data_IF_568451118080
#
_entry.id   IF_568451118080
#
_cell.length_a   1.000
_cell.length_b   1.000
_cell.length_c   1.000
_cell.angle_alpha   90.00
_cell.angle_beta   90.00
_cell.angle_gamma   90.00
#
_symmetry.space_group_name_H-M   'P 1'
#
loop_
_entity.id
_entity.type
_entity.pdbx_description
1 polymer ?
#
# COMPACT_ATOMS: atom_id res chain seq x y z
N UNK A 1 14.29 -20.36 9.14
CA UNK A 1 13.24 -21.47 8.66
C UNK A 1 13.43 -22.08 6.97
N UNK A 2 12.73 -21.28 6.22
CA UNK A 2 13.34 -21.09 4.41
C UNK A 2 14.82 -21.59 4.00
N UNK A 3 15.45 -20.62 4.43
CA UNK A 3 16.97 -20.94 4.57
C UNK A 3 17.40 -22.54 4.95
N UNK A 4 17.24 -22.58 6.45
CA UNK A 4 17.44 -23.46 6.94
C UNK A 4 16.67 -24.84 6.24
N UNK A 5 15.86 -24.86 5.52
CA UNK A 5 15.07 -25.77 4.70
C UNK A 5 15.78 -26.25 3.47
N UNK A 6 15.74 -24.89 2.61
CA UNK A 6 16.58 -25.08 1.11
C UNK A 6 18.20 -24.66 1.17
N UNK A 7 19.01 -23.96 2.13
CA UNK A 7 20.06 -23.75 1.87
C UNK A 7 20.16 -22.15 1.10
N UNK A 8 20.83 -22.44 0.14
CA UNK A 8 21.46 -21.58 -0.53
C UNK A 8 20.71 -21.57 -1.99
N UNK A 9 19.82 -22.60 -2.05
CA UNK A 9 18.50 -22.10 -2.96
C UNK A 9 17.43 -21.76 -2.57
N UNK A 10 17.38 -21.47 -1.56
CA UNK A 10 15.78 -20.56 -1.31
C UNK A 10 15.46 -19.58 -2.17
N UNK A 11 14.64 -19.34 -2.63
CA UNK A 11 13.65 -18.59 -3.23
C UNK A 11 13.50 -17.56 -2.65
N UNK A 12 13.49 -16.19 -3.44
CA UNK A 12 13.15 -14.97 -2.84
C UNK A 12 11.62 -14.76 -2.70
N UNK A 13 10.69 -15.45 -3.15
CA UNK A 13 9.56 -15.55 -3.36
C UNK A 13 9.24 -17.26 -2.95
N UNK A 14 9.35 -17.64 -1.81
CA UNK A 14 8.84 -19.00 -1.30
C UNK A 14 7.80 -19.68 -2.13
N UNK A 15 7.20 -19.01 -2.63
CA UNK A 15 5.39 -19.65 -3.57
C UNK A 15 5.21 -20.05 -4.53
N UNK A 16 6.21 -18.88 -5.43
CA UNK A 16 6.92 -19.14 -6.83
C UNK A 16 7.47 -20.75 -6.79
N UNK A 17 8.76 -20.88 -5.43
CA UNK A 17 9.68 -21.85 -5.55
C UNK A 17 8.48 -23.17 -4.91
N UNK A 18 7.91 -22.94 -4.31
CA UNK A 18 7.06 -24.83 -4.37
C UNK A 18 6.07 -24.98 -5.28
N UNK A 19 5.75 -24.79 -6.67
CA UNK A 19 5.11 -24.83 -7.68
C UNK A 19 5.08 -26.22 -7.66
N UNK A 20 6.09 -27.59 -7.36
CA UNK A 20 6.51 -28.76 -8.03
C UNK A 20 6.62 -29.31 -6.48
N UNK A 21 6.71 -29.08 -5.33
CA UNK A 21 6.17 -30.36 -4.25
C UNK A 21 4.61 -29.83 -3.76
N UNK A 22 4.35 -31.14 -3.93
CA UNK A 22 2.91 -31.64 -3.26
C UNK A 22 2.92 -31.62 -1.48
N UNK A 23 2.43 -30.76 -1.12
CA UNK A 23 0.79 -30.44 -1.22
C UNK A 23 0.24 -29.10 -1.80
N UNK A 24 -0.33 -29.18 -3.02
CA UNK A 24 -0.58 -27.96 -3.69
C UNK A 24 -2.02 -27.32 -2.99
N UNK A 25 -3.18 -28.00 -1.85
CA UNK A 25 -3.80 -27.43 -1.28
C UNK A 25 -3.05 -26.37 -0.49
N UNK A 26 -1.98 -26.86 0.45
CA UNK A 26 -1.68 -25.62 1.36
C UNK A 26 -1.01 -24.42 0.29
N UNK A 27 -0.54 -24.29 -0.69
CA UNK A 27 -0.31 -23.29 -1.82
C UNK A 27 -1.41 -22.41 -2.03
N UNK A 28 -2.26 -22.77 -2.05
CA UNK A 28 -3.66 -22.64 -2.33
C UNK A 28 -4.41 -21.72 -1.00
N UNK A 29 -4.45 -22.42 -0.21
CA UNK A 29 -4.36 -21.51 1.14
C UNK A 29 -3.77 -20.51 1.26
N UNK A 30 -2.37 -20.45 0.98
CA UNK A 30 -1.59 -19.56 1.31
C UNK A 30 -1.83 -18.49 0.59
N UNK A 31 -1.80 -18.39 -0.53
CA UNK A 31 -2.19 -17.52 -1.93
C UNK A 31 -3.62 -16.80 -1.56
N UNK A 32 -4.65 -17.63 -0.97
CA UNK A 32 -6.05 -17.05 -0.58
C UNK A 32 -6.27 -16.29 0.40
N UNK A 33 -4.66 -16.63 1.41
CA UNK A 33 -4.55 -15.37 2.75
C UNK A 33 -3.99 -14.60 2.20
N UNK A 34 -3.49 -14.55 1.55
CA UNK A 34 -1.99 -13.12 0.42
C UNK A 34 -3.05 -12.43 -0.19
N UNK A 35 -4.53 -13.53 -0.99
CA UNK A 35 -5.37 -12.02 -1.74
C UNK A 35 -6.28 -11.57 -0.95
N UNK A 36 -6.54 -11.99 0.24
CA UNK A 36 -7.86 -11.54 1.39
C UNK A 36 -6.72 -10.37 2.00
N UNK A 37 -5.63 -10.45 2.54
CA UNK A 37 -4.90 -9.59 3.06
C UNK A 37 -4.82 -8.58 2.34
N UNK A 38 -4.09 -8.78 1.50
CA UNK A 38 -4.03 -7.33 0.49
C UNK A 38 -5.09 -7.01 0.00
N UNK A 39 -6.16 -7.55 -0.17
CA UNK A 39 -7.44 -6.58 -0.69
C UNK A 39 -7.78 -5.59 0.41
N UNK A 40 -7.71 -6.56 1.81
CA UNK A 40 -8.08 -5.73 2.81
C UNK A 40 -6.94 -4.63 3.06
N UNK A 41 -6.17 -4.46 3.08
CA UNK A 41 -4.32 -3.82 3.46
C UNK A 41 -5.18 -2.68 1.92
N UNK A 42 -5.16 -2.75 0.96
CA UNK A 42 -5.35 -2.29 -0.37
C UNK A 42 -6.57 -0.81 -0.40
N UNK A 43 -7.84 -1.51 0.65
CA UNK A 43 -9.03 -0.94 1.18
C UNK A 43 -8.46 0.27 1.78
N UNK A 44 -7.77 -0.34 3.24
CA UNK A 44 -7.36 0.61 4.46
C UNK A 44 -6.29 1.55 3.36
N UNK A 45 -5.64 1.34 2.74
CA UNK A 45 -4.48 2.31 2.47
C UNK A 45 -4.80 3.19 1.72
N UNK A 46 -5.97 3.04 0.80
CA UNK A 46 -6.51 3.81 -0.58
C UNK A 46 -7.25 4.75 0.04
N UNK A 47 -7.95 4.62 1.15
CA UNK A 47 -9.11 5.46 1.91
C UNK A 47 -8.43 7.44 2.34
N UNK A 48 -7.53 7.29 2.69
CA UNK A 48 -7.00 8.25 3.11
C UNK A 48 -6.81 8.97 2.22
N UNK A 49 -5.64 8.32 1.05
CA UNK A 49 -5.43 9.18 0.10
C UNK A 49 -6.75 9.63 -1.07
N UNK A 50 -7.85 8.69 -0.82
CA UNK A 50 -9.00 9.35 -2.11
C UNK A 50 -9.52 10.55 -1.25
N UNK A 51 -9.99 10.41 0.50
CA UNK A 51 -9.90 11.54 0.70
C UNK A 51 -9.01 12.81 0.58
N UNK A 52 -8.37 12.77 0.85
CA UNK A 52 -6.93 13.71 0.84
C UNK A 52 -7.40 14.48 -0.59
N UNK A 53 -7.13 13.81 -1.58
CA UNK A 53 -7.14 14.13 -2.88
C UNK A 53 -8.77 14.91 -3.26
N UNK A 54 -9.94 14.14 -2.70
CA UNK A 54 -11.38 14.48 -3.30
C UNK A 54 -11.71 16.03 -2.29
N UNK A 55 -10.69 15.61 -0.94
CA UNK A 55 -10.85 17.24 -0.42
C UNK A 55 -10.08 18.12 -1.03
N UNK A 56 -8.49 18.21 -1.23
CA UNK A 56 -7.74 19.25 -1.94
C UNK A 56 -8.35 19.68 -3.14
N UNK A 57 -8.98 18.72 -4.34
CA UNK A 57 -9.75 18.96 -5.56
C UNK A 57 -11.37 19.83 -5.28
N UNK A 58 -12.13 19.94 -4.25
CA UNK A 58 -13.16 20.30 -3.15
C UNK A 58 -12.65 21.82 -3.35
N UNK A 59 -11.54 22.13 -2.67
CA UNK A 59 -11.16 23.09 -2.35
C UNK A 59 -10.96 24.10 -3.49
N UNK A 60 -9.69 23.65 -4.05
CA UNK A 60 -9.50 24.27 -4.93
C UNK A 60 -10.49 24.68 -6.11
N UNK A 61 -11.37 23.79 -6.69
CA UNK A 61 -12.18 24.23 -7.48
C UNK A 61 -13.94 23.84 -7.57
N UNK A 62 -14.42 25.17 -6.20
CA UNK A 62 -15.52 25.02 -5.27
C UNK A 62 -16.51 24.95 -6.73
N UNK A 63 -16.50 25.77 -7.65
CA UNK A 63 -17.28 25.84 -8.66
C UNK A 63 -17.93 25.26 -10.26
N UNK A 64 -16.85 24.38 -9.87
CA UNK A 64 -16.70 22.81 -11.20
C UNK A 64 -18.33 21.91 -10.64
N UNK A 65 -18.65 22.01 -11.40
CA UNK A 65 -19.56 21.05 -11.53
C UNK A 65 -19.85 19.63 -11.55
N UNK A 66 -18.53 19.34 -12.27
CA UNK A 66 -17.80 17.81 -12.42
C UNK A 66 -17.45 17.48 -11.05
N UNK A 67 -16.96 18.14 -10.32
CA UNK A 67 -16.29 18.07 -8.52
C UNK A 67 -17.46 18.09 -7.82
N UNK A 68 -18.15 18.81 -7.83
CA UNK A 68 -19.35 19.43 -6.58
C UNK A 68 -20.45 18.95 -6.81
N UNK A 69 -20.75 18.03 -8.08
CA UNK A 69 -22.51 17.71 -8.19
C UNK A 69 -22.78 15.93 -7.41
N UNK A 70 -23.43 15.59 -6.90
CA UNK A 70 -23.61 13.98 -6.46
C UNK A 70 -24.91 14.42 -7.06
N UNK A 71 -25.09 12.86 -7.64
CA UNK A 71 -25.98 11.99 -7.95
C UNK A 71 -26.39 11.11 -6.92
N UNK A 72 -27.80 11.48 -6.06
CA UNK A 72 -27.87 10.09 -5.49
C UNK A 72 -28.68 9.18 -6.74
N UNK A 73 -28.03 8.12 -6.28
CA UNK A 73 -28.28 6.57 -6.90
C UNK A 73 -28.99 5.78 -5.80
N UNK A 74 -30.58 5.61 -6.08
CA UNK A 74 -30.58 4.29 -5.34
C UNK A 74 -30.33 2.77 -5.27
N UNK A 75 -29.73 2.28 -5.32
CA UNK A 75 -29.14 1.09 -5.55
C UNK A 75 -30.10 -0.12 -4.63
N UNK A 76 -30.61 -1.06 -5.58
CA UNK A 76 -31.47 -1.64 -5.00
C UNK A 76 -30.62 -2.88 -4.47
N UNK A 77 -30.60 -2.87 -2.86
CA UNK A 77 -29.50 -3.88 -1.57
C UNK A 77 -28.66 -2.99 -1.00
N UNK A 78 -27.81 -2.05 -1.71
CA UNK A 78 -27.19 -1.17 -0.61
C UNK A 78 -27.35 0.18 -0.23
N UNK A 79 -28.70 0.76 -0.18
CA UNK A 79 -28.68 2.03 0.41
C UNK A 79 -28.91 3.11 -1.10
N UNK A 80 -28.38 4.62 -0.44
CA UNK A 80 -28.45 5.26 -1.32
C UNK A 80 -27.52 5.98 -1.17
N UNK A 81 -26.40 5.68 -2.12
CA UNK A 81 -25.74 6.22 -2.25
C UNK A 81 -25.26 7.88 -2.80
N UNK A 82 -24.19 8.50 -2.94
CA UNK A 82 -24.61 9.46 -3.54
C UNK A 82 -22.85 9.68 -4.62
N UNK A 83 -23.38 9.42 -5.82
CA UNK A 83 -22.29 9.27 -6.80
C UNK A 83 -21.72 10.34 -7.24
N UNK A 84 -20.60 10.74 -7.44
CA UNK A 84 -19.61 11.78 -7.81
C UNK A 84 -19.21 11.57 -9.01
N UNK A 85 -19.18 11.98 -9.92
CA UNK A 85 -18.22 11.68 -11.36
C UNK A 85 -17.09 11.80 -11.24
N UNK A 86 -16.66 12.95 -10.36
CA UNK A 86 -15.01 13.04 -10.08
C UNK A 86 -14.61 11.80 -9.41
N UNK A 87 -15.18 11.24 -8.06
CA UNK A 87 -14.88 10.10 -7.52
C UNK A 87 -14.50 9.02 -8.04
N UNK A 88 -15.84 8.94 -8.77
CA UNK A 88 -15.63 7.54 -10.34
C UNK A 88 -14.88 7.13 -10.92
N UNK A 89 -14.23 8.64 -11.79
CA UNK A 89 -13.07 8.63 -12.49
C UNK A 89 -12.12 8.54 -12.21
N UNK A 90 -11.79 9.29 -10.93
CA UNK A 90 -10.38 9.33 -10.54
C UNK A 90 -9.84 7.85 -9.77
N UNK A 91 -10.93 7.07 -8.98
CA UNK A 91 -10.53 5.70 -8.71
C UNK A 91 -10.14 5.14 -9.68
N UNK A 92 -11.35 5.14 -11.14
CA UNK A 92 -10.39 4.04 -12.26
C UNK A 92 -9.16 4.24 -12.57
N UNK A 93 -9.16 5.72 -12.74
CA UNK A 93 -7.46 6.40 -13.04
C UNK A 93 -6.48 6.00 -11.93
N UNK A 94 -6.71 5.99 -11.00
CA UNK A 94 -5.84 5.37 -9.98
C UNK A 94 -5.57 3.95 -9.90
N UNK A 95 -6.61 3.10 -10.10
CA UNK A 95 -6.25 1.72 -10.03
C UNK A 95 -5.50 1.20 -11.52
N UNK A 96 -6.03 1.71 -12.73
CA UNK A 96 -5.19 1.59 -13.80
C UNK A 96 -4.27 1.98 -13.81
N UNK A 97 -3.33 3.53 -13.46
CA UNK A 97 -2.25 3.53 -13.34
C UNK A 97 -1.05 2.72 -12.19
N UNK A 98 -1.87 2.12 -11.12
CA UNK A 98 -1.01 1.63 -10.29
C UNK A 98 -1.19 -0.21 -11.02
N UNK A 99 -1.83 -0.42 -11.63
CA UNK A 99 -2.19 -1.59 -11.96
C UNK A 99 -1.24 -1.86 -13.48
N UNK A 100 -0.82 -0.63 -13.92
CA UNK A 100 0.09 -0.48 -15.08
C UNK A 100 1.52 -0.28 -14.48
N UNK A 101 1.66 0.30 -13.63
CA UNK A 101 2.96 0.34 -12.78
C UNK A 101 3.43 -0.85 -12.16
N UNK A 102 2.46 -2.15 -11.66
CA UNK A 102 2.86 -2.92 -11.00
C UNK A 102 3.07 -4.15 -12.20
N UNK A 103 2.68 -3.88 -13.62
CA UNK A 103 2.89 -4.84 -14.45
C UNK A 103 4.24 -4.67 -15.08
N UNK A 104 4.68 -3.40 -14.70
CA UNK A 104 5.90 -2.66 -15.54
C UNK A 104 7.19 -3.43 -14.67
N UNK A 105 6.77 -3.10 -13.33
CA UNK A 105 7.65 -3.42 -12.26
C UNK A 105 7.80 -4.94 -11.58
N UNK A 106 8.36 -6.10 -12.05
CA UNK A 106 8.54 -7.88 -11.78
C UNK A 106 9.61 -7.92 -9.84
N UNK A 107 9.48 -6.64 -9.72
CA UNK A 107 10.87 -6.35 -8.58
C UNK A 107 10.22 -6.53 -7.18
N UNK A 108 8.61 -7.09 -6.97
CA UNK A 108 8.48 -6.74 -5.59
C UNK A 108 9.24 -6.82 -4.13
N UNK A 109 10.24 -7.18 -3.94
CA UNK A 109 11.00 -7.30 -2.91
C UNK A 109 11.46 -6.02 -2.54
N UNK A 110 12.89 -5.93 -3.96
CA UNK A 110 13.74 -4.72 -4.04
C UNK A 110 12.98 -3.32 -3.68
N UNK A 111 11.67 -3.24 -4.43
CA UNK A 111 10.94 -2.24 -3.66
C UNK A 111 10.17 -1.58 -2.52
N UNK A 112 10.12 -2.99 -2.43
CA UNK A 112 9.79 -3.41 -0.38
C UNK A 112 10.73 -3.13 -0.05
N UNK A 113 11.77 -3.21 -0.19
CA UNK A 113 12.93 -3.34 0.96
C UNK A 113 13.96 -1.43 0.59
N UNK A 114 13.63 -1.07 -0.54
CA UNK A 114 13.71 0.55 -0.33
C UNK A 114 13.24 1.17 0.50
N UNK A 115 11.56 1.04 0.15
CA UNK A 115 10.09 1.84 1.13
C UNK A 115 10.64 1.22 2.18
N UNK A 116 10.75 0.29 2.97
CA UNK A 116 11.10 0.20 3.76
C UNK A 116 12.12 -0.01 4.94
N UNK A 117 13.50 0.37 4.19
CA UNK A 117 14.70 1.53 3.96
C UNK A 117 14.01 3.02 4.47
N UNK A 118 13.80 3.81 3.42
CA UNK A 118 13.44 5.32 3.53
C UNK A 118 12.09 5.46 4.81
N UNK A 119 11.20 4.41 5.12
CA UNK A 119 10.41 4.25 6.24
C UNK A 119 11.05 4.62 7.86
N UNK A 120 11.56 3.25 7.81
CA UNK A 120 12.31 2.61 9.01
C UNK A 120 13.60 3.56 9.14
N UNK A 121 14.52 3.57 8.82
CA UNK A 121 15.30 4.74 8.52
C UNK A 121 15.15 5.85 9.63
N UNK A 122 14.69 6.79 9.58
CA UNK A 122 14.51 7.81 10.21
C UNK A 122 13.68 7.77 11.69
N UNK A 123 12.94 6.53 11.31
CA UNK A 123 12.46 6.11 12.70
C UNK A 123 12.73 5.49 13.47
N UNK A 124 13.69 4.30 13.06
CA UNK A 124 14.45 3.72 14.16
C UNK A 124 15.86 3.92 14.58
N UNK A 125 16.70 4.65 13.26
CA UNK A 125 17.84 5.23 13.85
C UNK A 125 18.01 6.51 13.82
N UNK A 126 17.33 7.55 12.91
CA UNK A 126 17.44 9.08 13.04
C UNK A 126 16.75 9.94 14.29
N UNK A 127 15.55 9.76 14.33
CA UNK A 127 14.94 9.99 15.51
C UNK A 127 15.06 9.65 16.75
N UNK A 128 15.62 8.30 17.58
CA UNK A 128 15.85 7.85 18.75
C UNK A 128 17.16 8.48 18.87
N UNK A 129 18.01 8.14 17.89
CA UNK A 129 19.16 9.45 18.09
C UNK A 129 19.22 10.37 18.27
N UNK A 130 18.75 11.08 17.45
CA UNK A 130 18.79 12.70 18.08
C UNK A 130 17.92 12.96 19.26
N UNK A 131 16.87 12.35 19.94
CA UNK A 131 15.75 12.44 20.36
C UNK A 131 16.86 12.18 21.64
N UNK A 132 18.00 11.32 21.99
CA UNK A 132 18.76 10.64 22.90
C UNK A 132 19.89 12.14 23.30
N UNK A 133 20.49 12.38 21.65
CA UNK A 133 21.04 13.93 21.65
C UNK A 133 20.38 14.95 22.54
N UNK A 134 19.78 15.20 22.10
CA UNK A 134 18.74 16.39 22.95
C UNK A 134 18.28 16.28 24.33
N UNK A 135 17.97 15.14 24.56
CA UNK A 135 17.66 14.58 25.98
C UNK A 135 18.94 14.84 26.89
N UNK A 136 20.24 14.46 26.17
CA UNK A 136 21.38 14.18 26.86
C UNK A 136 22.10 15.49 27.41
N UNK A 137 21.59 16.70 26.09
CA UNK A 137 22.84 17.84 25.69
C UNK A 137 24.28 17.25 25.55
N UNK A 138 24.49 16.46 24.66
CA UNK A 138 25.31 15.77 24.35
C UNK A 138 25.86 17.10 23.65
N UNK A 139 27.37 17.63 24.05
CA UNK A 139 27.81 18.40 22.43
C UNK A 139 28.20 18.02 21.31
N UNK A 140 28.07 18.59 20.06
CA UNK A 140 28.82 18.26 19.13
C UNK A 140 29.93 18.46 18.62
N UNK A 141 30.40 17.25 18.92
CA UNK A 141 31.71 16.63 18.85
C UNK A 141 32.64 16.67 20.18
N UNK A 142 32.23 16.45 21.28
CA UNK A 142 32.58 15.87 22.32
C UNK A 142 33.36 14.47 22.21
N UNK A 143 34.44 14.34 22.36
CA UNK A 143 35.35 12.82 22.16
C UNK A 143 35.29 12.03 23.15
#
# INVERSE_FOLDING_TARGET
MGYAAFGDDSPGNLLTGFGFFNPYWLLDIANMAIVIHLVGAYQVYCQPLFAFIEKCCTERWPNNALITKEYKIHVPCCGSDSLNLFRLVWRIVFVCFTTVTAMLMPFFNDVVGILGAFGFWPLTVYFPVEMYISHRKIAKWSS
#
